data_IF_017390598200
#
_entry.id   IF_017390598200
#
_cell.length_a   1.000
_cell.length_b   1.000
_cell.length_c   1.000
_cell.angle_alpha   90.00
_cell.angle_beta   90.00
_cell.angle_gamma   90.00
#
_symmetry.space_group_name_H-M   'P 1'
#
loop_
_entity.id
_entity.type
_entity.pdbx_description
1 polymer ?
#
# COMPACT_ATOMS: atom_id res chain seq x y z
N UNK A 1 -6.74 17.32 -17.89
CA UNK A 1 -7.58 16.31 -16.95
C UNK A 1 -6.61 15.99 -16.29
N UNK A 2 -6.45 16.47 -15.04
CA UNK A 2 -5.73 16.06 -14.05
C UNK A 2 -5.46 14.67 -13.47
N UNK A 3 -4.27 13.66 -13.70
CA UNK A 3 -4.61 12.36 -13.25
C UNK A 3 -4.83 12.44 -11.61
N UNK A 4 -5.27 11.00 -11.47
CA UNK A 4 -5.57 10.79 -9.74
C UNK A 4 -4.06 11.06 -9.31
N UNK A 5 -4.12 11.55 -7.88
CA UNK A 5 -2.79 11.45 -7.30
C UNK A 5 -2.88 10.43 -5.78
N UNK A 6 -1.63 9.21 -6.33
CA UNK A 6 -1.87 8.21 -5.50
C UNK A 6 -1.24 8.81 -3.78
N UNK A 7 -1.79 8.11 -3.06
CA UNK A 7 -1.07 8.26 -0.99
C UNK A 7 -1.41 7.32 -0.47
N UNK A 8 -0.90 7.17 0.41
CA UNK A 8 -1.19 6.00 2.10
C UNK A 8 -2.28 6.03 2.34
N UNK A 9 -3.15 5.21 2.22
CA UNK A 9 -4.62 5.11 3.44
C UNK A 9 -4.35 5.37 4.48
N UNK A 10 -5.34 6.41 5.38
CA UNK A 10 -4.85 6.77 6.55
C UNK A 10 -3.37 7.25 7.29
N UNK A 11 -3.27 7.92 5.93
CA UNK A 11 -1.79 8.77 6.86
C UNK A 11 -2.54 10.00 6.26
N UNK A 12 -1.84 10.99 7.22
CA UNK A 12 -1.89 12.75 6.13
C UNK A 12 -0.94 12.87 5.17
N UNK A 13 -1.63 13.59 4.46
CA UNK A 13 -0.99 13.92 2.93
C UNK A 13 -1.08 15.16 3.24
N UNK A 14 -0.09 16.14 2.30
CA UNK A 14 -0.29 17.35 1.48
C UNK A 14 -0.35 17.16 0.10
N UNK A 15 -1.77 17.54 -0.44
CA UNK A 15 -2.12 17.64 -1.58
C UNK A 15 -1.56 19.15 -2.55
N UNK A 16 -0.52 19.20 -3.33
CA UNK A 16 -0.09 20.11 -4.19
C UNK A 16 -1.66 20.10 -5.16
N UNK A 17 -2.01 21.73 -5.59
CA UNK A 17 -2.34 22.00 -6.71
C UNK A 17 -2.27 23.24 -7.39
N UNK A 18 -2.94 23.77 -8.31
CA UNK A 18 -3.07 25.25 -8.82
C UNK A 18 -4.29 25.53 -9.27
N UNK A 19 -4.42 27.14 -8.56
CA UNK A 19 -5.74 26.92 -9.40
C UNK A 19 -5.29 28.16 -10.67
N UNK A 20 -6.34 28.60 -10.96
CA UNK A 20 -6.31 29.33 -12.35
C UNK A 20 -7.70 30.75 -12.33
N UNK A 21 -7.27 31.82 -13.02
CA UNK A 21 -8.39 33.16 -12.56
C UNK A 21 -9.73 32.47 -13.11
N UNK A 22 -10.72 32.70 -12.94
CA UNK A 22 -11.99 32.52 -13.31
C UNK A 22 -12.16 32.48 -14.92
N UNK A 23 -11.88 32.96 -15.66
CA UNK A 23 -11.89 32.67 -16.92
C UNK A 23 -10.79 31.52 -17.51
N UNK A 24 -9.72 31.51 -16.20
CA UNK A 24 -8.81 30.52 -17.23
C UNK A 24 -7.42 30.70 -17.80
N UNK A 25 -7.69 32.18 -17.80
CA UNK A 25 -6.00 32.54 -18.84
C UNK A 25 -5.09 32.56 -18.09
N UNK A 26 -5.07 32.56 -16.97
CA UNK A 26 -3.52 32.74 -15.98
C UNK A 26 -3.75 31.87 -14.54
N UNK A 27 -2.52 31.46 -14.08
CA UNK A 27 -2.74 30.46 -12.72
C UNK A 27 -2.78 31.82 -12.37
N UNK A 28 -4.22 31.95 -11.13
CA UNK A 28 -4.43 32.87 -9.66
C UNK A 28 -3.12 32.64 -8.71
N UNK A 29 -2.33 33.57 -8.10
CA UNK A 29 -1.15 33.18 -7.34
C UNK A 29 -1.78 33.89 -5.86
N UNK A 30 -2.69 34.89 -5.66
CA UNK A 30 -3.82 34.90 -4.11
C UNK A 30 -4.51 34.79 -4.05
N UNK A 31 -4.76 33.69 -4.15
CA UNK A 31 -6.30 33.13 -3.61
C UNK A 31 -6.19 32.83 -2.48
N UNK A 32 -7.28 33.30 -1.51
CA UNK A 32 -7.53 33.39 0.17
C UNK A 32 -8.56 32.19 0.48
N UNK A 33 -8.33 31.35 0.77
CA UNK A 33 -9.41 30.32 1.05
C UNK A 33 -10.23 30.96 2.06
N UNK A 34 -11.61 30.88 1.81
CA UNK A 34 -12.83 30.74 3.03
C UNK A 34 -13.35 29.78 3.14
N UNK A 35 -14.02 29.66 5.16
CA UNK A 35 -14.94 28.44 4.82
C UNK A 35 -15.98 27.92 3.83
N UNK A 36 -15.84 26.71 3.56
CA UNK A 36 -16.83 26.20 2.59
C UNK A 36 -15.82 25.87 0.76
N UNK A 37 -14.94 26.91 0.97
CA UNK A 37 -13.92 26.63 -0.63
C UNK A 37 -13.42 25.15 -0.81
N UNK A 38 -13.37 24.77 0.33
CA UNK A 38 -12.93 22.94 -0.23
C UNK A 38 -13.85 22.59 0.32
N UNK A 39 -14.25 21.34 -0.32
CA UNK A 39 -15.18 19.95 -0.01
C UNK A 39 -14.14 18.69 -0.32
N UNK A 40 -14.54 17.59 0.82
CA UNK A 40 -13.83 16.34 0.53
C UNK A 40 -15.32 15.36 0.22
N UNK A 41 -15.10 14.73 -0.83
CA UNK A 41 -16.11 13.39 -1.26
C UNK A 41 -15.06 12.26 -1.06
N UNK A 42 -15.84 11.15 0.17
CA UNK A 42 -14.91 9.96 0.44
C UNK A 42 -16.02 8.86 -0.30
N UNK A 43 -15.55 8.28 -1.24
CA UNK A 43 -16.29 7.12 -1.76
C UNK A 43 -17.78 7.43 -2.21
N UNK A 44 -17.41 8.46 -2.88
CA UNK A 44 -18.83 8.80 -3.63
C UNK A 44 -19.83 9.29 -2.47
N UNK A 45 -19.44 9.38 -0.96
CA UNK A 45 -19.97 9.73 -0.03
C UNK A 45 -21.18 11.00 -0.68
N UNK A 46 -21.14 11.55 1.10
CA UNK A 46 -21.69 13.19 0.70
C UNK A 46 -20.61 14.03 1.33
N UNK A 47 -20.76 15.01 0.72
CA UNK A 47 -19.64 16.44 0.83
C UNK A 47 -19.57 16.68 2.11
N UNK A 48 -18.46 16.99 2.24
CA UNK A 48 -18.03 17.81 3.93
C UNK A 48 -16.90 18.39 3.30
N UNK A 49 -16.98 19.87 4.14
CA UNK A 49 -15.57 20.69 4.52
C UNK A 49 -14.74 19.78 4.77
N UNK A 50 -13.62 20.15 4.00
CA UNK A 50 -11.97 19.71 4.63
C UNK A 50 -11.99 20.60 6.04
N UNK A 51 -10.68 19.70 6.86
CA UNK A 51 -10.52 20.25 8.53
C UNK A 51 -9.84 21.41 8.04
N UNK A 52 -8.91 21.00 6.83
CA UNK A 52 -8.05 22.06 7.10
C UNK A 52 -8.15 23.32 5.73
N UNK A 53 -7.51 24.33 5.73
CA UNK A 53 -7.91 25.59 4.48
C UNK A 53 -6.82 24.90 3.70
N UNK A 54 -6.26 25.27 2.91
CA UNK A 54 -5.64 25.30 1.33
C UNK A 54 -4.61 26.40 2.02
N UNK A 55 -3.20 26.24 1.98
CA UNK A 55 -2.52 27.37 2.09
C UNK A 55 -1.64 27.42 0.57
N UNK A 56 -0.91 28.37 0.71
CA UNK A 56 -0.36 29.34 -1.13
C UNK A 56 0.95 29.04 -0.32
N UNK A 57 1.46 28.35 -1.56
CA UNK A 57 3.04 28.02 -1.87
C UNK A 57 3.81 28.56 -2.56
N UNK A 58 3.50 30.26 -2.80
CA UNK A 58 3.94 30.78 -3.95
C UNK A 58 3.14 31.24 -5.44
N UNK A 59 3.62 30.07 -6.39
CA UNK A 59 2.89 29.96 -7.29
C UNK A 59 1.73 28.29 -7.32
N UNK A 60 1.57 27.81 -6.33
CA UNK A 60 0.61 26.69 -6.54
C UNK A 60 0.27 27.03 -5.18
N UNK A 61 -0.83 26.14 -4.50
CA UNK A 61 -1.09 25.71 -3.25
C UNK A 61 -1.53 24.52 -2.87
N UNK A 62 -1.22 24.01 -1.39
CA UNK A 62 -1.28 22.77 -0.92
C UNK A 62 -2.87 22.79 -0.51
N UNK A 63 -3.12 21.49 0.01
CA UNK A 63 -3.74 21.29 1.04
C UNK A 63 -3.67 19.74 1.74
N UNK A 64 -3.45 20.16 3.18
CA UNK A 64 -3.25 19.11 4.14
C UNK A 64 -4.71 18.46 4.33
N UNK A 65 -4.54 16.93 4.16
CA UNK A 65 -5.48 16.29 4.63
C UNK A 65 -5.49 15.41 5.64
N UNK A 66 -5.67 15.06 6.62
CA UNK A 66 -5.82 14.36 7.70
C UNK A 66 -5.63 12.83 7.49
N UNK A 67 -5.28 12.36 8.72
CA UNK A 67 -5.20 10.60 8.60
C UNK A 67 -6.86 10.24 8.37
N UNK A 68 -7.91 10.65 9.46
CA UNK A 68 -9.11 10.65 9.36
C UNK A 68 -9.81 11.19 7.92
N UNK A 69 -9.60 11.96 6.65
CA UNK A 69 -10.06 12.35 5.64
C UNK A 69 -9.55 11.28 4.70
N UNK A 70 -7.91 10.90 5.02
CA UNK A 70 -7.54 9.59 4.06
C UNK A 70 -7.70 8.37 4.03
N UNK A 71 -8.79 8.06 5.12
CA UNK A 71 -9.26 6.53 5.04
C UNK A 71 -10.69 6.56 4.07
N UNK A 72 -10.10 6.14 2.83
CA UNK A 72 -10.79 6.31 2.13
C UNK A 72 -10.27 5.54 0.81
N UNK A 73 -11.17 4.39 -0.27
CA UNK A 73 -10.40 4.55 -1.33
C UNK A 73 -10.38 5.39 -2.42
N UNK A 74 -11.27 6.01 -2.43
CA UNK A 74 -11.53 7.27 -3.82
C UNK A 74 -11.67 8.48 -2.67
N UNK A 75 -10.53 9.75 -3.29
CA UNK A 75 -11.31 10.93 -2.32
C UNK A 75 -11.21 11.71 -3.46
N UNK A 76 -11.99 12.94 -3.35
CA UNK A 76 -12.50 13.75 -4.34
C UNK A 76 -12.14 15.19 -3.55
N UNK A 77 -11.44 15.83 -3.65
CA UNK A 77 -11.63 17.50 -3.63
C UNK A 77 -11.77 18.09 -4.42
N UNK A 78 -12.86 18.97 -3.96
CA UNK A 78 -13.69 20.02 -4.59
C UNK A 78 -13.02 21.49 -4.25
N UNK A 79 -12.59 22.32 -4.86
CA UNK A 79 -11.82 23.51 -4.77
C UNK A 79 -12.43 24.62 -5.38
N UNK A 80 -13.69 25.04 -5.19
CA UNK A 80 -14.58 26.17 -5.03
C UNK A 80 -14.48 27.42 -4.65
N UNK A 81 -14.60 28.85 -5.13
CA UNK A 81 -14.86 29.95 -4.98
C UNK A 81 -16.18 29.96 -4.21
N UNK A 82 -16.34 30.19 -2.85
CA UNK A 82 -18.18 30.41 -2.50
C UNK A 82 -18.06 31.94 -2.43
N UNK A 83 -17.62 32.78 -3.14
CA UNK A 83 -17.83 34.37 -3.13
C UNK A 83 -18.69 34.14 -4.38
N UNK A 84 -19.99 35.27 -4.48
CA UNK A 84 -21.16 35.62 -5.15
C UNK A 84 -20.45 36.04 -6.42
N UNK A 85 -19.28 36.78 -6.23
CA UNK A 85 -18.47 36.52 -7.79
C UNK A 85 -17.37 35.99 -8.10
N UNK A 86 -17.26 34.49 -8.20
CA UNK A 86 -15.97 33.86 -8.11
C UNK A 86 -14.65 34.21 -8.80
N UNK A 87 -13.76 34.18 -8.09
CA UNK A 87 -12.40 34.95 -8.38
C UNK A 87 -11.53 34.00 -9.05
N UNK A 88 -11.37 32.40 -8.78
CA UNK A 88 -11.00 31.22 -9.65
C UNK A 88 -11.92 30.29 -10.07
N UNK A 89 -11.13 29.69 -10.89
CA UNK A 89 -11.78 28.54 -11.55
C UNK A 89 -12.07 27.46 -10.71
N UNK A 90 -13.27 26.90 -10.65
CA UNK A 90 -13.29 25.81 -10.17
C UNK A 90 -12.06 24.45 -10.15
N UNK A 91 -11.84 23.32 -9.10
CA UNK A 91 -10.91 22.51 -9.60
C UNK A 91 -11.49 21.52 -8.81
N UNK A 92 -10.84 20.46 -9.60
CA UNK A 92 -11.21 19.14 -8.66
C UNK A 92 -9.48 18.27 -8.70
N UNK A 93 -9.50 17.44 -7.69
CA UNK A 93 -7.99 16.95 -7.22
C UNK A 93 -8.89 15.21 -7.23
N UNK A 94 -8.77 14.43 -8.05
CA UNK A 94 -8.66 12.82 -7.56
C UNK A 94 -7.36 12.39 -6.68
N UNK A 95 -8.20 11.75 -5.32
CA UNK A 95 -7.13 11.00 -4.82
C UNK A 95 -6.83 9.44 -4.78
N UNK A 96 -6.19 8.61 -5.37
CA UNK A 96 -6.35 7.17 -5.02
C UNK A 96 -5.83 6.76 -3.93
N UNK A 97 -6.15 6.06 -2.51
CA UNK A 97 -5.15 5.46 -1.80
C UNK A 97 -4.28 3.98 -1.83
N UNK A 98 -3.39 3.79 -1.34
CA UNK A 98 -2.96 2.91 -1.35
C UNK A 98 -2.83 1.98 0.08
N UNK A 99 -2.14 0.94 -0.23
CA UNK A 99 -1.29 -0.01 1.35
C UNK A 99 -2.53 -0.08 1.80
N UNK A 100 -3.78 -0.69 2.03
CA UNK A 100 -4.68 -1.04 2.66
C UNK A 100 -5.67 -1.97 2.35
N UNK A 101 -5.93 -3.11 3.10
CA UNK A 101 -6.96 -3.80 2.27
C UNK A 101 -8.80 -2.76 1.96
N UNK A 102 -8.94 -1.72 2.65
CA UNK A 102 -10.23 -1.12 2.57
C UNK A 102 -9.37 0.51 1.18
N UNK A 103 -8.19 0.55 0.77
CA UNK A 103 -7.57 1.16 -0.29
C UNK A 103 -7.97 0.86 -1.31
N UNK A 104 -7.82 1.94 -2.67
CA UNK A 104 -8.20 1.29 -4.08
C UNK A 104 -7.41 0.55 -4.37
N UNK A 105 -6.25 0.31 -4.10
CA UNK A 105 -5.27 -0.07 -4.52
C UNK A 105 -4.27 -1.06 -2.68
N UNK A 106 -4.73 -2.14 -3.06
CA UNK A 106 -4.28 -2.71 -1.31
C UNK A 106 -3.15 -3.12 -1.44
N UNK A 107 -2.16 -2.88 -2.44
CA UNK A 107 -0.83 -3.37 -2.49
C UNK A 107 0.30 -2.26 -2.04
N UNK A 108 0.82 -2.13 -0.75
CA UNK A 108 1.55 -0.78 0.04
C UNK A 108 2.95 -1.04 -0.87
N UNK A 109 2.68 0.19 -1.49
CA UNK A 109 4.27 0.81 -2.34
C UNK A 109 4.84 1.10 -1.44
N UNK A 110 4.90 1.56 0.04
CA UNK A 110 5.96 1.53 0.50
C UNK A 110 6.47 0.14 1.29
N UNK A 111 6.16 -1.00 0.74
CA UNK A 111 7.05 -2.07 1.33
C UNK A 111 8.14 -2.30 0.55
N UNK A 112 9.02 -2.44 1.38
CA UNK A 112 10.35 -2.56 0.22
C UNK A 112 10.41 -4.24 -0.21
N UNK A 113 11.07 -4.43 -1.09
CA UNK A 113 11.13 -5.51 -2.13
C UNK A 113 11.49 -6.72 -1.38
N UNK A 114 12.24 -6.56 -0.77
CA UNK A 114 12.33 -7.90 0.23
C UNK A 114 11.56 -8.80 1.20
N UNK A 115 10.27 -7.59 1.43
CA UNK A 115 9.33 -8.72 1.88
C UNK A 115 7.92 -8.89 1.39
N UNK A 116 8.41 -8.57 -0.46
CA UNK A 116 7.19 -8.91 -1.37
C UNK A 116 7.85 -10.27 -2.03
N UNK A 117 8.77 -10.77 -1.81
CA UNK A 117 9.22 -11.78 -2.49
C UNK A 117 8.92 -12.77 -1.05
N UNK A 118 9.39 -12.77 0.22
CA UNK A 118 8.85 -13.55 1.04
C UNK A 118 6.73 -13.88 1.04
N UNK A 119 6.33 -12.87 0.90
CA UNK A 119 4.90 -13.47 0.86
C UNK A 119 4.51 -14.09 -0.46
N UNK A 120 5.21 -13.66 -1.37
CA UNK A 120 4.77 -14.87 -2.71
C UNK A 120 5.49 -16.15 -2.57
N UNK A 121 6.49 -16.14 -2.28
CA UNK A 121 7.16 -17.48 -1.73
C UNK A 121 6.54 -18.53 -1.19
N UNK A 122 6.45 -18.00 0.18
CA UNK A 122 5.72 -18.38 1.64
C UNK A 122 3.95 -18.69 0.71
N UNK A 123 3.35 -18.18 0.17
CA UNK A 123 1.82 -18.81 -0.15
C UNK A 123 2.14 -19.87 -1.75
N UNK A 124 3.09 -19.82 -2.59
CA UNK A 124 3.37 -20.66 -3.03
C UNK A 124 4.13 -22.27 -2.94
N UNK A 125 4.12 -21.69 -1.90
CA UNK A 125 4.81 -22.86 -0.60
C UNK A 125 3.48 -23.44 0.60
N UNK A 126 2.24 -23.97 -0.30
CA UNK A 126 1.57 -24.88 0.42
C UNK A 126 2.52 -26.32 0.45
N UNK A 127 3.39 -26.57 0.96
CA UNK A 127 4.52 -27.35 1.46
C UNK A 127 4.22 -27.80 2.84
N UNK A 128 3.21 -28.35 3.19
CA UNK A 128 3.50 -29.15 4.16
C UNK A 128 4.62 -29.94 4.72
N UNK A 129 5.29 -29.57 5.15
CA UNK A 129 6.09 -30.48 5.86
C UNK A 129 7.54 -29.37 5.88
N UNK A 130 8.84 -29.66 6.47
CA UNK A 130 10.34 -29.55 6.89
C UNK A 130 10.93 -28.35 5.83
N UNK A 131 10.11 -28.32 4.91
CA UNK A 131 10.72 -27.40 3.61
C UNK A 131 10.26 -25.85 3.76
N UNK A 132 9.62 -25.50 4.31
CA UNK A 132 9.05 -23.81 4.94
C UNK A 132 10.37 -23.37 5.86
N UNK A 133 10.08 -24.60 6.87
CA UNK A 133 11.37 -24.02 8.13
C UNK A 133 12.48 -23.72 7.23
N UNK A 134 12.81 -25.05 6.91
CA UNK A 134 14.33 -24.59 5.87
C UNK A 134 14.45 -23.74 4.73
N UNK A 135 13.59 -22.95 4.38
CA UNK A 135 13.54 -21.62 3.58
C UNK A 135 13.97 -20.85 4.73
N UNK A 136 13.24 -20.33 5.97
CA UNK A 136 13.65 -19.29 6.77
C UNK A 136 14.73 -19.77 7.57
N UNK A 137 15.11 -20.67 7.95
CA UNK A 137 16.43 -20.68 8.58
C UNK A 137 17.51 -20.80 7.51
N UNK A 138 17.70 -21.07 6.31
CA UNK A 138 18.78 -20.72 5.13
C UNK A 138 19.00 -19.05 4.93
N UNK A 139 17.37 -18.50 5.10
CA UNK A 139 17.92 -17.07 4.60
C UNK A 139 18.35 -16.46 6.06
N UNK A 140 17.93 -16.80 7.33
CA UNK A 140 18.61 -15.82 8.31
C UNK A 140 20.36 -16.84 7.93
N UNK A 141 20.68 -17.66 7.75
CA UNK A 141 22.91 -18.40 7.54
C UNK A 141 23.17 -17.69 6.09
N UNK A 142 22.35 -16.29 6.05
CA UNK A 142 22.77 -15.61 4.77
C UNK A 142 22.61 -16.40 3.15
N UNK A 143 23.22 -15.50 2.18
CA UNK A 143 22.89 -16.09 0.99
C UNK A 143 23.91 -17.04 0.75
N UNK A 144 23.38 -17.62 -0.27
CA UNK A 144 24.30 -19.10 -1.02
C UNK A 144 23.68 -20.42 0.03
N UNK A 145 22.67 -20.90 0.12
CA UNK A 145 22.62 -22.14 0.78
C UNK A 145 21.68 -23.20 -0.15
N UNK A 146 22.74 -23.84 0.05
CA UNK A 146 21.23 -25.21 -1.04
C UNK A 146 20.65 -26.52 0.42
N UNK A 147 19.24 -26.39 -0.27
CA UNK A 147 18.16 -26.84 0.73
C UNK A 147 18.42 -28.24 -0.13
N UNK A 148 18.43 -29.47 1.10
CA UNK A 148 18.40 -30.81 0.10
C UNK A 148 17.34 -31.51 0.91
N UNK A 149 16.09 -31.70 0.22
CA UNK A 149 15.45 -32.91 1.01
C UNK A 149 15.61 -34.43 0.77
N UNK A 150 15.43 -35.01 1.68
CA UNK A 150 16.02 -36.63 1.88
C UNK A 150 14.58 -37.09 1.47
N UNK A 151 14.29 -38.40 1.18
CA UNK A 151 13.27 -39.33 0.92
C UNK A 151 12.51 -39.78 2.37
N UNK A 152 13.62 -39.27 3.47
CA UNK A 152 13.20 -39.81 4.85
C UNK A 152 12.47 -38.47 5.33
N UNK A 153 11.78 -37.31 4.67
CA UNK A 153 11.04 -36.21 4.99
C UNK A 153 11.89 -35.55 6.05
N UNK A 154 13.13 -35.25 6.01
CA UNK A 154 14.34 -34.41 6.73
C UNK A 154 14.38 -33.30 5.65
N UNK A 155 14.72 -31.99 5.79
CA UNK A 155 15.32 -30.83 5.17
C UNK A 155 16.68 -30.92 5.52
N UNK A 156 17.90 -30.56 4.95
CA UNK A 156 18.93 -30.42 5.01
C UNK A 156 19.78 -29.15 4.62
N UNK A 157 20.14 -28.12 5.22
CA UNK A 157 20.49 -27.14 4.86
C UNK A 157 22.38 -26.91 4.31
N UNK A 158 22.67 -26.72 3.49
CA UNK A 158 24.40 -27.00 2.77
C UNK A 158 24.57 -25.52 2.79
N UNK A 159 26.31 -25.22 2.60
CA UNK A 159 26.46 -24.22 1.84
C UNK A 159 26.24 -24.34 0.17
N UNK A 160 26.61 -23.58 -0.57
CA UNK A 160 25.99 -22.93 -1.61
C UNK A 160 26.60 -24.43 -2.82
N UNK A 161 27.71 -25.00 -2.16
CA UNK A 161 28.49 -25.64 -3.02
C UNK A 161 28.53 -27.43 -2.63
N UNK A 162 27.57 -27.06 -1.54
CA UNK A 162 26.85 -28.71 -0.73
C UNK A 162 27.92 -29.02 0.20
N UNK A 163 28.83 -28.80 0.32
CA UNK A 163 30.40 -29.16 0.98
C UNK A 163 30.01 -29.97 1.99
N UNK A 164 29.39 -28.51 2.51
CA UNK A 164 29.24 -28.47 4.44
C UNK A 164 27.86 -28.48 4.58
N UNK A 165 27.14 -29.53 5.64
CA UNK A 165 25.83 -29.17 6.08
C UNK A 165 25.84 -28.60 7.21
N UNK A 166 25.15 -27.44 7.25
CA UNK A 166 24.99 -26.24 8.37
C UNK A 166 24.02 -26.82 9.18
N UNK A 167 22.74 -27.20 8.64
CA UNK A 167 21.48 -27.63 9.76
C UNK A 167 21.13 -28.68 9.11
N UNK A 168 20.45 -29.64 10.30
CA UNK A 168 19.18 -30.58 9.85
C UNK A 168 17.90 -30.13 10.70
N UNK A 169 16.46 -30.16 9.75
CA UNK A 169 15.49 -29.97 9.97
C UNK A 169 14.82 -31.44 10.00
N UNK A 170 14.41 -31.79 11.23
CA UNK A 170 13.66 -32.49 11.62
C UNK A 170 12.29 -32.28 11.72
N UNK A 171 11.23 -32.81 10.94
CA UNK A 171 9.95 -32.45 10.72
C UNK A 171 9.43 -32.55 12.02
N UNK A 172 9.26 -31.60 12.52
CA UNK A 172 8.06 -31.76 13.84
C UNK A 172 7.12 -32.15 13.83
N UNK A 173 6.92 -33.32 14.37
CA UNK A 173 5.81 -34.89 14.38
C UNK A 173 4.37 -34.12 15.01
N UNK A 174 3.91 -33.27 14.19
CA UNK A 174 2.49 -32.83 14.36
C UNK A 174 1.89 -32.12 12.51
N UNK A 175 2.38 -33.54 12.51
CA UNK A 175 1.50 -33.11 10.88
C UNK A 175 0.06 -34.02 11.66
N UNK A 176 -1.01 -33.23 11.74
CA UNK A 176 -2.17 -33.93 12.07
C UNK A 176 -2.47 -35.50 11.18
N UNK A 177 -3.52 -36.16 11.82
CA UNK A 177 -3.67 -37.46 11.30
C UNK A 177 -3.87 -37.16 10.08
N UNK A 178 -3.59 -37.70 9.07
CA UNK A 178 -4.78 -37.80 7.62
C UNK A 178 -3.90 -39.55 7.27
N UNK A 179 -4.06 -39.90 8.17
CA UNK A 179 -3.73 -41.61 7.61
C UNK A 179 -4.57 -42.37 6.82
N UNK A 180 -4.87 -41.85 5.82
CA UNK A 180 -6.10 -42.27 5.05
C UNK A 180 -5.43 -43.81 4.49
N UNK A 181 -6.33 -44.91 5.32
CA UNK A 181 -5.72 -46.50 5.39
C UNK A 181 -6.84 -46.82 4.09
N UNK A 182 -6.15 -47.03 3.51
CA UNK A 182 -6.93 -47.50 2.10
C UNK A 182 -6.48 -49.13 2.32
N UNK A 183 -7.83 -49.94 2.72
CA UNK A 183 -7.97 -51.45 2.83
C UNK A 183 -8.45 -51.82 1.43
N UNK A 184 -7.44 -52.82 1.14
CA UNK A 184 -7.87 -53.29 -0.33
C UNK A 184 -8.69 -54.27 -0.40
N UNK A 185 -9.83 -54.49 -0.98
CA UNK A 185 -10.91 -55.86 -1.17
C UNK A 185 -10.40 -56.08 -2.34
#
# INVERSE_FOLDING_TARGET
MQGATLRKYGVQATIPFTLYTADGSAVKPDAVHAGGDTKIMKDEGTEANTTNAFADEGQGYSIVLSAAEMQAARIVIYIVDQSATPLWLPTSINVETYGNASAQHAFDLNTTGANQVLGAVAGSYDVAGSVGEAILDAQAMGVGKKIVTHDDGVAKIYDQDGSTLRKTLTPTKDVGANKTTVTPT
#
